data_IF_090065389304
#
_entry.id   IF_090065389304
#
_cell.length_a   1.000
_cell.length_b   1.000
_cell.length_c   1.000
_cell.angle_alpha   90.00
_cell.angle_beta   90.00
_cell.angle_gamma   90.00
#
_symmetry.space_group_name_H-M   'P 1'
#
loop_
_entity.id
_entity.type
_entity.pdbx_description
1 polymer ?
#
# COMPACT_ATOMS: atom_id res chain seq x y z
N UNK A 1 11.73 -13.49 2.25
CA UNK A 1 13.35 -13.30 1.89
C UNK A 1 13.87 -12.46 1.39
N UNK A 2 13.23 -12.08 0.14
CA UNK A 2 13.65 -10.66 -0.26
C UNK A 2 13.87 -9.40 0.47
N UNK A 3 12.50 -8.82 0.78
CA UNK A 3 13.11 -7.67 2.31
C UNK A 3 13.58 -7.75 3.01
N UNK A 4 14.03 -9.13 3.78
CA UNK A 4 15.34 -9.46 4.72
C UNK A 4 16.49 -8.96 3.74
N UNK A 5 16.74 -9.66 2.54
CA UNK A 5 17.71 -9.49 2.09
C UNK A 5 18.33 -7.58 2.13
N UNK A 6 17.74 -6.99 1.00
CA UNK A 6 17.01 -5.78 0.90
C UNK A 6 17.84 -4.77 2.30
N UNK A 7 17.23 -5.10 3.55
CA UNK A 7 17.87 -4.18 4.43
C UNK A 7 18.56 -4.87 5.67
N UNK A 8 19.52 -6.03 5.29
CA UNK A 8 20.79 -6.36 5.11
C UNK A 8 21.77 -5.76 4.53
N UNK A 9 21.62 -5.03 3.50
CA UNK A 9 23.04 -4.64 2.86
C UNK A 9 23.46 -3.88 3.38
N UNK A 10 25.20 -3.88 3.37
CA UNK A 10 25.97 -3.64 4.66
C UNK A 10 26.42 -1.75 3.87
N UNK A 11 26.16 -1.41 2.88
CA UNK A 11 26.11 -0.30 1.71
C UNK A 11 25.15 -0.09 1.17
N UNK A 12 25.11 1.42 0.63
CA UNK A 12 23.94 2.17 -0.28
C UNK A 12 24.35 0.91 -1.72
N UNK A 13 25.55 1.25 -2.28
CA UNK A 13 26.15 0.63 -3.06
C UNK A 13 25.65 -0.92 -3.41
N UNK A 14 25.95 -1.89 -2.37
CA UNK A 14 25.46 -3.15 -1.98
C UNK A 14 23.84 -3.40 -2.44
N UNK A 15 23.17 -2.43 -1.63
CA UNK A 15 21.81 -1.91 -1.75
C UNK A 15 21.18 -2.39 -3.24
N UNK A 16 21.70 -1.01 -4.16
CA UNK A 16 21.25 -1.16 -5.62
C UNK A 16 21.56 -2.15 -6.40
N UNK A 17 22.97 -2.86 -5.78
CA UNK A 17 23.26 -3.97 -6.61
C UNK A 17 22.82 -5.41 -6.35
N UNK A 18 22.11 -5.55 -5.12
CA UNK A 18 21.16 -6.23 -4.45
C UNK A 18 19.24 -6.16 -5.46
N UNK A 19 19.39 -4.93 -5.42
CA UNK A 19 17.76 -4.30 -5.67
C UNK A 19 17.92 -4.72 -7.90
N UNK A 20 19.23 -4.43 -7.77
CA UNK A 20 19.33 -4.76 -9.56
C UNK A 20 18.85 -6.70 -9.68
N UNK A 21 19.77 -7.03 -8.91
CA UNK A 21 20.30 -8.18 -8.74
C UNK A 21 18.55 -9.37 -8.54
N UNK A 22 18.07 -9.21 -7.80
CA UNK A 22 16.34 -8.99 -7.72
C UNK A 22 15.49 -9.14 -8.65
N UNK A 23 15.63 -7.84 -9.65
CA UNK A 23 15.05 -7.46 -10.51
C UNK A 23 15.12 -8.94 -11.55
N UNK A 24 16.34 -8.70 -11.97
CA UNK A 24 16.73 -9.71 -12.94
C UNK A 24 16.34 -11.16 -12.39
N UNK A 25 16.77 -11.70 -11.28
CA UNK A 25 16.31 -12.25 -11.02
C UNK A 25 14.82 -13.09 -11.46
N UNK A 26 14.00 -12.18 -10.61
CA UNK A 26 12.46 -12.07 -11.14
C UNK A 26 11.69 -11.99 -12.15
N UNK A 27 12.54 -11.52 -12.89
CA UNK A 27 12.13 -11.11 -14.36
C UNK A 27 11.38 -9.84 -14.05
N UNK A 28 11.50 -8.76 -13.61
CA UNK A 28 11.01 -7.53 -13.64
C UNK A 28 11.39 -6.42 -13.97
N UNK A 29 10.55 -6.06 -14.98
CA UNK A 29 10.66 -5.28 -15.68
C UNK A 29 10.28 -3.94 -14.58
N UNK A 30 11.69 -3.32 -14.51
CA UNK A 30 11.77 -2.02 -13.90
C UNK A 30 11.39 -0.68 -14.62
N UNK A 31 11.06 -0.74 -15.59
CA UNK A 31 10.25 0.31 -16.32
C UNK A 31 8.86 -0.08 -16.30
N UNK A 32 8.33 -1.00 -16.03
CA UNK A 32 6.61 -1.07 -16.29
C UNK A 32 6.59 -0.67 -14.66
N UNK A 33 5.61 0.61 -15.03
CA UNK A 33 5.39 0.95 -13.71
C UNK A 33 4.43 0.46 -12.35
N UNK A 34 4.98 0.89 -11.47
CA UNK A 34 4.92 0.58 -10.27
C UNK A 34 3.65 1.02 -9.47
N UNK A 35 3.03 0.73 -8.57
CA UNK A 35 2.02 1.82 -8.25
C UNK A 35 1.74 1.28 -6.47
N UNK A 36 2.00 2.43 -5.26
CA UNK A 36 1.71 1.76 -4.13
C UNK A 36 1.15 2.67 -3.14
N UNK A 37 0.49 2.14 -2.41
CA UNK A 37 -0.66 3.03 -1.16
C UNK A 37 0.18 2.41 0.26
N UNK A 38 0.00 4.04 0.94
CA UNK A 38 0.16 3.70 2.10
C UNK A 38 -0.07 4.83 2.91
N UNK A 39 -0.20 4.23 4.59
CA UNK A 39 -0.68 4.87 5.43
C UNK A 39 -0.27 4.79 6.84
N UNK A 40 -0.58 5.84 7.85
CA UNK A 40 0.20 5.45 9.25
C UNK A 40 -0.75 5.22 10.40
N UNK A 41 0.02 4.68 11.41
CA UNK A 41 -0.62 4.91 12.69
C UNK A 41 -0.46 6.49 13.44
N UNK A 42 -1.14 6.45 14.77
CA UNK A 42 -0.74 8.15 15.25
C UNK A 42 0.98 7.84 15.80
N UNK A 43 1.60 6.90 15.80
CA UNK A 43 2.94 7.33 16.42
C UNK A 43 3.89 8.38 16.08
N UNK A 44 4.33 9.06 16.78
CA UNK A 44 5.37 10.21 16.49
C UNK A 44 6.58 9.80 15.70
N UNK A 45 7.30 8.95 15.32
CA UNK A 45 7.69 7.92 14.29
C UNK A 45 7.56 8.23 12.79
N UNK A 46 5.88 7.63 12.94
CA UNK A 46 5.44 7.24 11.45
C UNK A 46 5.48 8.98 10.44
N UNK A 47 6.04 10.51 10.85
CA UNK A 47 6.21 11.23 9.98
C UNK A 47 7.50 10.88 9.47
N UNK A 48 8.68 10.65 10.36
CA UNK A 48 9.98 10.29 9.28
C UNK A 48 10.16 8.98 8.41
N UNK A 49 9.79 7.79 9.03
CA UNK A 49 9.33 6.98 8.49
C UNK A 49 8.59 7.04 7.25
N UNK A 50 7.53 7.67 7.01
CA UNK A 50 6.59 7.82 5.82
C UNK A 50 7.65 9.18 4.74
N UNK A 51 8.06 9.73 5.02
CA UNK A 51 9.11 10.47 4.17
C UNK A 51 10.25 9.75 4.08
N UNK A 52 10.98 8.98 4.50
CA UNK A 52 12.05 7.77 4.23
C UNK A 52 11.13 7.11 3.20
N UNK A 53 10.05 6.19 2.89
CA UNK A 53 9.26 5.85 2.31
C UNK A 53 8.90 6.01 0.89
N UNK A 54 8.62 7.28 1.18
CA UNK A 54 7.94 8.49 -0.22
C UNK A 54 9.66 8.64 -0.75
N UNK A 55 10.91 8.88 -0.53
CA UNK A 55 11.96 9.42 -0.88
C UNK A 55 12.36 7.83 -1.63
N UNK A 56 12.20 6.83 -0.87
CA UNK A 56 12.33 5.40 -1.81
C UNK A 56 11.54 4.91 -2.80
N UNK A 57 10.17 5.99 -3.02
CA UNK A 57 9.40 5.02 -4.28
C UNK A 57 9.83 6.43 -5.53
N UNK A 58 10.02 7.46 -4.81
CA UNK A 58 10.60 8.56 -5.56
C UNK A 58 11.83 7.83 -6.60
N UNK A 59 12.73 7.89 -5.83
CA UNK A 59 14.06 7.26 -6.20
C UNK A 59 13.94 6.01 -7.07
N UNK A 60 13.09 4.97 -7.30
CA UNK A 60 12.61 4.05 -8.04
C UNK A 60 10.93 4.86 -8.76
N UNK A 61 10.87 6.01 -9.70
CA UNK A 61 10.44 6.40 -10.01
C UNK A 61 8.64 6.04 -9.69
N UNK A 62 8.11 5.07 -9.08
CA UNK A 62 7.05 4.49 -8.39
C UNK A 62 6.09 5.23 -8.33
N UNK A 63 4.66 4.90 -8.99
CA UNK A 63 3.60 6.18 -8.40
C UNK A 63 3.14 5.91 -6.81
N UNK A 64 2.29 6.65 -6.29
CA UNK A 64 2.57 6.42 -4.66
C UNK A 64 1.36 7.33 -4.33
N UNK A 65 0.07 7.18 -2.95
CA UNK A 65 -0.73 7.39 -2.68
C UNK A 65 -0.48 7.86 -1.69
N UNK A 66 -0.28 8.52 -0.71
CA UNK A 66 0.02 8.92 1.04
C UNK A 66 -1.82 8.90 1.56
N UNK A 67 -2.43 7.98 2.20
CA UNK A 67 -3.55 8.27 2.58
C UNK A 67 -3.60 8.68 3.93
N UNK A 68 -2.29 8.96 4.64
CA UNK A 68 -1.75 9.83 5.83
C UNK A 68 -2.10 8.90 7.13
N UNK A 69 -3.40 9.27 8.16
CA UNK A 69 -3.73 8.50 9.06
C UNK A 69 -4.65 7.16 8.96
N UNK A 70 -4.44 6.33 8.54
CA UNK A 70 -5.36 4.92 8.72
C UNK A 70 -5.45 4.07 10.06
N UNK A 71 -6.34 3.33 10.21
CA UNK A 71 -6.07 1.97 10.57
C UNK A 71 -5.50 1.07 9.71
N UNK A 72 -4.88 0.08 10.00
CA UNK A 72 -4.26 -1.10 9.24
C UNK A 72 -5.81 -1.66 8.66
N UNK A 73 -6.42 -1.57 8.72
CA UNK A 73 -7.74 -2.35 8.25
C UNK A 73 -8.67 -1.45 6.82
N UNK A 74 -7.95 -0.26 7.44
CA UNK A 74 -8.68 0.66 6.16
C UNK A 74 -7.47 1.27 5.09
N UNK A 75 -6.68 0.95 5.60
CA UNK A 75 -5.37 0.05 4.15
C UNK A 75 -5.69 -0.84 3.79
N UNK A 76 -6.03 -1.74 4.40
CA UNK A 76 -5.99 -2.97 3.41
C UNK A 76 -7.47 -2.76 2.47
N UNK A 77 -8.40 -2.20 3.33
CA UNK A 77 -9.89 -1.71 2.39
C UNK A 77 -9.02 -1.29 0.47
N UNK A 78 -8.44 -0.39 1.06
CA UNK A 78 -8.09 1.12 -0.38
C UNK A 78 -7.08 0.08 -0.81
N UNK A 79 -6.03 -0.51 -0.61
CA UNK A 79 -5.38 -1.26 -1.15
C UNK A 79 -6.23 -2.18 -2.30
N UNK A 80 -7.45 -3.28 -1.67
CA UNK A 80 -8.21 -4.22 -2.35
C UNK A 80 -9.07 -3.50 -3.04
N UNK A 81 -9.73 -2.10 -2.71
CA UNK A 81 -10.25 -1.47 -3.82
C UNK A 81 -9.79 -0.89 -5.15
N UNK A 82 -8.27 -0.41 -5.01
CA UNK A 82 -7.53 0.19 -6.60
C UNK A 82 -7.41 -0.95 -7.15
N UNK A 83 -6.98 -2.15 -6.75
CA UNK A 83 -6.85 -3.45 -7.42
C UNK A 83 -8.19 -3.76 -7.95
N UNK A 84 -9.59 -3.19 -7.55
CA UNK A 84 -10.44 -4.06 -8.15
C UNK A 84 -11.71 -3.54 -8.71
N UNK A 85 -11.61 -1.43 -8.61
CA UNK A 85 -12.06 -0.45 -9.20
C UNK A 85 -12.48 -1.03 -10.90
N UNK A 86 -13.29 -0.88 -11.03
CA UNK A 86 -13.93 -0.75 -13.18
C UNK A 86 -13.54 -2.40 -13.07
N UNK A 87 -13.77 -3.30 -11.96
CA UNK A 87 -13.73 -5.09 -12.31
C UNK A 87 -15.06 -5.49 -11.30
N UNK A 88 -15.57 -6.39 -12.39
CA UNK A 88 -16.75 -7.04 -11.48
C UNK A 88 -16.64 -7.58 -10.54
N UNK A 89 -15.31 -7.34 -9.99
CA UNK A 89 -14.62 -7.65 -8.55
C UNK A 89 -14.86 -6.29 -7.69
N UNK A 90 -15.07 -5.47 -8.04
CA UNK A 90 -14.89 -3.80 -7.47
C UNK A 90 -15.59 -4.34 -5.80
N UNK A 91 -14.67 -3.93 -5.11
CA UNK A 91 -14.86 -4.10 -3.57
C UNK A 91 -15.86 -3.12 -2.85
N UNK A 92 -15.35 -1.49 -3.42
CA UNK A 92 -16.11 -0.67 -2.96
C UNK A 92 -15.67 0.18 -3.64
N UNK A 93 -15.48 1.59 -3.05
CA UNK A 93 -15.00 3.19 -3.57
C UNK A 93 -13.60 2.74 -2.89
N UNK A 94 -12.33 3.76 -3.55
CA UNK A 94 -11.62 3.79 -2.96
C UNK A 94 -10.88 4.85 -2.38
N UNK A 95 -11.78 5.24 -1.52
CA UNK A 95 -11.97 6.35 -0.18
C UNK A 95 -12.07 6.02 0.74
N UNK A 96 -11.70 6.40 2.44
CA UNK A 96 -12.02 6.24 3.68
C UNK A 96 -13.66 6.42 3.64
N UNK A 97 -14.20 7.46 2.96
CA UNK A 97 -15.28 7.26 3.04
C UNK A 97 -16.69 6.24 2.54
N UNK A 98 -15.58 5.76 1.44
CA UNK A 98 -16.30 4.55 0.86
C UNK A 98 -15.65 3.13 1.80
N UNK A 99 -14.83 2.96 2.77
CA UNK A 99 -15.12 2.38 3.79
C UNK A 99 -15.79 2.41 5.17
N UNK A 100 -16.34 3.86 5.71
CA UNK A 100 -17.47 3.88 6.41
C UNK A 100 -18.95 3.30 5.43
N UNK A 101 -19.00 4.22 4.59
CA UNK A 101 -20.38 3.70 3.78
C UNK A 101 -20.34 2.11 3.43
N UNK A 102 -19.75 1.48 3.15
CA UNK A 102 -19.34 -0.09 3.54
C UNK A 102 -19.73 -0.95 4.23
N UNK A 103 -19.34 -0.41 5.47
CA UNK A 103 -19.44 -1.05 6.46
C UNK A 103 -20.94 -0.28 7.34
N UNK A 104 -21.16 0.26 7.02
CA UNK A 104 -22.96 0.90 7.45
C UNK A 104 -23.58 0.50 7.15
N UNK A 105 -23.61 0.49 5.87
CA UNK A 105 -24.63 -0.21 4.46
C UNK A 105 -24.54 -1.82 5.25
N UNK A 106 -24.14 -2.15 5.34
CA UNK A 106 -23.93 -4.22 5.81
C UNK A 106 -24.09 -4.25 7.26
N UNK A 107 -24.00 -3.14 8.30
CA UNK A 107 -24.66 -3.28 9.82
C UNK A 107 -26.07 -3.02 9.36
N UNK A 108 -26.87 -2.38 9.00
CA UNK A 108 -28.09 -2.21 8.54
C UNK A 108 -28.72 -3.03 7.94
N UNK A 109 -28.30 -3.78 6.65
CA UNK A 109 -28.54 -5.17 6.00
C UNK A 109 -28.60 -5.94 6.76
N UNK A 110 -27.35 -6.10 7.76
CA UNK A 110 -27.63 -7.52 8.89
C UNK A 110 -28.92 -7.13 10.31
N UNK A 111 -29.24 -5.99 10.53
CA UNK A 111 -30.15 -6.18 11.18
C UNK A 111 -31.75 -5.51 10.93
N UNK A 112 -31.40 -6.17 9.26
CA UNK A 112 -32.99 -6.06 9.34
C UNK A 112 -34.02 -7.21 9.34
N UNK A 113 -35.12 -6.84 9.72
CA UNK A 113 -35.74 -7.88 10.30
C UNK A 113 -35.47 -8.30 12.22
N UNK A 114 -34.58 -7.63 12.27
CA UNK A 114 -33.99 -8.03 13.88
C UNK A 114 -35.63 -7.05 14.94
N UNK A 115 -36.42 -7.44 15.66
CA UNK A 115 -37.19 -6.56 16.61
C UNK A 115 -36.05 -6.36 17.41
#
# INVERSE_FOLDING_TARGET
AYATHLVNCPSDRELLDAYKALAAQLKIDLNTPGRVVYGRDTRPSGHGLVSALAAALEATGTEFTDYKILTTPQLHYLTRCVNTEGTPKAYGETSEAGYYKKFSDAFVRALRGRK
#
